data_IF_392581058763
#
_entry.id   IF_392581058763
#
_cell.length_a   1.000
_cell.length_b   1.000
_cell.length_c   1.000
_cell.angle_alpha   90.00
_cell.angle_beta   90.00
_cell.angle_gamma   90.00
#
_symmetry.space_group_name_H-M   'P 1'
#
loop_
_entity.id
_entity.type
_entity.pdbx_description
1 polymer ?
#
# COMPACT_ATOMS: atom_id res chain seq x y z
N UNK A 1 -14.31 11.25 22.36
CA UNK A 1 -13.88 10.56 21.14
C UNK A 1 -14.00 10.27 20.12
N UNK A 2 -13.91 10.67 18.70
CA UNK A 2 -14.37 10.55 17.27
C UNK A 2 -14.56 8.92 17.10
N UNK A 3 -15.90 9.16 16.55
CA UNK A 3 -15.52 7.11 16.57
C UNK A 3 -15.18 6.74 15.23
N UNK A 4 -15.81 7.45 13.88
CA UNK A 4 -15.35 7.61 12.78
C UNK A 4 -14.42 8.67 11.59
N UNK A 5 -13.95 8.70 10.79
CA UNK A 5 -13.26 9.65 9.95
C UNK A 5 -13.86 9.59 8.39
N UNK A 6 -14.42 10.97 7.90
CA UNK A 6 -15.34 10.18 6.49
C UNK A 6 -13.74 10.64 5.36
N UNK A 7 -14.14 10.10 4.59
CA UNK A 7 -12.81 10.41 3.62
C UNK A 7 -12.15 12.01 3.35
N UNK A 8 -13.15 12.42 3.61
CA UNK A 8 -12.64 14.55 3.43
C UNK A 8 -11.97 14.51 4.55
N UNK A 9 -11.87 14.16 5.72
CA UNK A 9 -11.25 14.38 6.76
C UNK A 9 -10.00 13.64 6.67
N UNK A 10 -9.93 12.47 6.24
CA UNK A 10 -8.46 11.94 5.95
C UNK A 10 -7.67 12.69 5.13
N UNK A 11 -8.45 13.10 4.03
CA UNK A 11 -7.73 14.45 3.05
C UNK A 11 -6.88 15.49 3.90
N UNK A 12 -8.01 15.74 4.76
CA UNK A 12 -7.18 17.15 5.69
C UNK A 12 -6.13 16.37 7.02
N UNK A 13 -6.70 15.36 7.37
CA UNK A 13 -5.90 14.43 8.32
C UNK A 13 -4.09 14.39 7.84
N UNK A 14 -4.59 13.69 6.49
CA UNK A 14 -3.20 13.12 6.30
C UNK A 14 -2.74 14.06 5.13
N UNK A 15 -3.73 15.42 4.39
CA UNK A 15 -3.35 16.57 3.91
C UNK A 15 -2.88 15.90 2.38
N UNK A 16 -3.51 14.92 2.07
CA UNK A 16 -3.73 14.05 0.92
C UNK A 16 -4.15 13.66 0.22
N UNK A 17 -4.58 13.95 -1.51
CA UNK A 17 -5.50 13.71 -2.10
C UNK A 17 -6.38 12.61 -2.35
N UNK A 18 -7.28 12.70 -2.28
CA UNK A 18 -8.94 11.61 -2.73
C UNK A 18 -8.32 10.33 -2.99
N UNK A 19 -7.30 10.93 -4.29
CA UNK A 19 -6.84 9.19 -4.65
C UNK A 19 -5.67 8.66 -4.26
N UNK A 20 -5.20 9.36 -3.11
CA UNK A 20 -3.86 8.79 -2.43
C UNK A 20 -4.87 7.55 -0.84
N UNK A 21 -5.80 8.19 -0.50
CA UNK A 21 -7.08 8.07 -0.52
C UNK A 21 -7.44 6.32 -0.39
N UNK A 22 -7.92 6.58 -1.82
CA UNK A 22 -8.25 5.38 -2.26
C UNK A 22 -7.00 4.25 -2.64
N UNK A 23 -5.95 5.21 -2.91
CA UNK A 23 -4.68 3.96 -2.93
C UNK A 23 -4.56 3.15 -1.44
N UNK A 24 -5.05 3.89 -0.70
CA UNK A 24 -4.27 3.06 0.76
C UNK A 24 -5.70 2.44 1.37
N UNK A 25 -6.87 2.83 0.84
CA UNK A 25 -7.72 1.30 1.01
C UNK A 25 -7.50 0.22 -0.02
N UNK A 26 -6.77 0.27 -1.19
CA UNK A 26 -6.68 -0.90 -2.05
C UNK A 26 -5.37 -1.08 -1.87
N UNK A 27 -4.91 -0.83 -1.11
CA UNK A 27 -3.29 -1.68 -0.49
C UNK A 27 -3.88 -2.20 1.01
N UNK A 28 -4.94 -1.65 1.77
CA UNK A 28 -5.76 -2.61 2.64
C UNK A 28 -4.94 -1.79 4.02
N UNK A 29 -4.23 -0.97 3.93
CA UNK A 29 -3.78 0.24 4.86
C UNK A 29 -4.80 0.70 5.35
N UNK A 30 -6.19 1.49 4.67
CA UNK A 30 -7.54 1.72 5.23
C UNK A 30 -8.35 0.86 5.07
N UNK A 31 -9.14 0.91 5.76
CA UNK A 31 -10.33 -0.05 6.33
C UNK A 31 -11.61 0.77 6.13
N UNK A 32 -12.65 0.70 5.27
CA UNK A 32 -13.53 1.28 4.74
C UNK A 32 -14.55 0.11 5.50
N UNK A 33 -15.70 1.06 6.36
CA UNK A 33 -16.54 0.46 7.35
C UNK A 33 -17.92 0.47 6.30
N UNK A 34 -18.50 -0.99 6.18
CA UNK A 34 -19.20 -1.80 5.01
C UNK A 34 -20.41 -1.62 5.92
N UNK A 35 -21.79 -1.23 5.23
CA UNK A 35 -22.82 -0.85 6.25
C UNK A 35 -23.30 0.35 6.81
N UNK A 36 -22.75 1.51 6.29
CA UNK A 36 -22.86 2.99 6.54
C UNK A 36 -23.36 3.43 4.72
N UNK A 37 -23.70 4.62 4.88
CA UNK A 37 -24.46 5.35 3.48
C UNK A 37 -23.15 6.77 3.65
N UNK A 38 -22.17 6.41 2.73
CA UNK A 38 -20.81 7.05 2.61
C UNK A 38 -19.57 6.53 2.34
N UNK A 39 -18.63 7.27 3.03
CA UNK A 39 -17.42 6.53 3.26
C UNK A 39 -16.45 7.04 4.12
N UNK A 40 -16.82 5.41 5.37
CA UNK A 40 -15.91 5.88 6.58
C UNK A 40 -14.99 4.73 6.84
N UNK A 41 -13.93 5.29 7.99
CA UNK A 41 -12.77 4.76 8.49
C UNK A 41 -13.21 4.42 9.68
N UNK A 42 -12.87 3.28 10.77
CA UNK A 42 -12.94 3.65 12.10
C UNK A 42 -11.58 4.70 12.87
N UNK A 43 -12.12 5.08 13.49
CA UNK A 43 -11.22 6.16 14.32
C UNK A 43 -9.64 5.69 14.78
N UNK A 44 -9.75 4.91 15.60
CA UNK A 44 -8.81 3.78 15.91
C UNK A 44 -8.03 2.90 14.83
N UNK A 45 -8.09 2.65 13.84
CA UNK A 45 -7.54 2.49 12.58
C UNK A 45 -6.56 3.51 12.01
N UNK A 46 -7.72 4.54 11.93
CA UNK A 46 -6.78 5.71 11.32
C UNK A 46 -5.92 6.87 12.18
N UNK A 47 -6.05 6.32 13.42
CA UNK A 47 -5.23 7.19 14.47
C UNK A 47 -3.63 5.86 14.86
N UNK A 48 -4.10 4.60 14.72
CA UNK A 48 -3.03 3.68 14.59
C UNK A 48 -2.04 4.03 13.11
N UNK A 49 -2.37 4.51 12.17
CA UNK A 49 -1.68 4.60 11.46
C UNK A 49 -0.94 5.87 11.42
N UNK A 50 -1.41 6.76 11.87
CA UNK A 50 -0.56 8.02 12.69
C UNK A 50 0.30 8.06 13.11
N UNK A 51 0.04 6.93 14.51
CA UNK A 51 1.22 6.39 15.33
C UNK A 51 2.08 5.82 15.28
N UNK A 52 2.20 5.35 13.69
CA UNK A 52 3.31 4.94 12.66
C UNK A 52 4.78 5.73 12.67
N UNK A 53 5.61 5.33 14.12
CA UNK A 53 7.20 5.84 13.53
C UNK A 53 8.02 4.73 13.17
N UNK A 54 8.35 4.88 11.91
CA UNK A 54 9.00 4.06 11.17
C UNK A 54 10.27 3.55 11.73
N UNK A 55 10.45 2.42 12.05
CA UNK A 55 11.47 1.63 13.42
C UNK A 55 12.80 2.23 12.53
N UNK A 56 13.63 2.87 13.46
CA UNK A 56 14.69 3.11 13.29
C UNK A 56 15.85 2.01 12.66
N UNK A 57 15.82 1.96 11.31
CA UNK A 57 16.30 0.45 10.63
C UNK A 57 17.68 1.15 10.63
N UNK A 58 18.55 -0.34 11.45
CA UNK A 58 19.54 0.11 11.19
C UNK A 58 20.45 -0.54 9.81
N UNK A 59 21.55 0.26 9.72
CA UNK A 59 22.11 -0.15 8.56
C UNK A 59 22.06 -1.59 7.74
N UNK A 60 22.21 -2.40 8.65
CA UNK A 60 22.24 -3.98 8.20
C UNK A 60 20.96 -4.55 8.39
N UNK A 61 19.61 -3.81 8.39
CA UNK A 61 17.99 -4.17 7.81
C UNK A 61 18.15 -3.65 6.39
N UNK A 62 18.52 -1.86 6.17
CA UNK A 62 18.46 -1.33 5.14
C UNK A 62 18.88 -1.64 4.02
N UNK A 63 20.88 -2.94 3.98
CA UNK A 63 21.16 -3.29 3.65
C UNK A 63 20.84 -4.55 2.99
N UNK A 64 20.29 -5.32 3.66
CA UNK A 64 18.93 -6.89 3.77
C UNK A 64 18.22 -6.56 2.74
N UNK A 65 17.29 -5.80 3.40
CA UNK A 65 16.00 -4.68 2.05
C UNK A 65 16.26 -4.57 1.02
N UNK A 66 17.63 -4.02 0.63
CA UNK A 66 18.20 -4.06 -0.14
C UNK A 66 18.21 -5.32 -1.43
N UNK A 67 19.39 -5.85 -0.53
CA UNK A 67 19.89 -7.37 -1.35
C UNK A 67 17.86 -7.50 -1.94
N UNK A 68 17.35 -8.05 -0.97
CA UNK A 68 15.92 -8.76 -1.23
C UNK A 68 15.08 -8.16 -1.98
N UNK A 69 15.27 -6.98 -2.26
CA UNK A 69 14.90 -6.30 -3.39
C UNK A 69 15.18 -6.43 -5.06
N UNK A 70 16.17 -6.55 -4.94
CA UNK A 70 17.10 -6.44 -5.75
C UNK A 70 16.94 -7.95 -6.80
N UNK A 71 16.84 -9.17 -5.62
CA UNK A 71 16.55 -10.44 -5.87
C UNK A 71 15.15 -10.76 -6.64
N UNK A 72 13.90 -9.76 -6.02
CA UNK A 72 12.81 -10.00 -6.55
C UNK A 72 12.64 -9.49 -7.79
N UNK A 73 13.47 -8.43 -8.21
CA UNK A 73 13.68 -7.37 -9.42
C UNK A 73 14.45 -8.42 -10.44
N UNK A 74 14.69 -8.96 -10.63
CA UNK A 74 16.20 -9.66 -11.00
C UNK A 74 14.58 -11.11 -11.57
N UNK A 75 14.44 -11.98 -10.78
CA UNK A 75 12.98 -12.88 -10.57
C UNK A 75 12.18 -12.34 -11.65
N UNK A 76 11.69 -11.29 -11.45
CA UNK A 76 11.00 -10.29 -11.45
C UNK A 76 11.14 -10.14 -13.89
N UNK A 77 11.82 -9.64 -13.80
CA UNK A 77 12.79 -9.47 -15.28
C UNK A 77 12.72 -11.15 -16.18
N UNK A 78 13.32 -11.99 -15.29
CA UNK A 78 13.50 -13.08 -16.01
C UNK A 78 12.06 -14.42 -16.14
N UNK A 79 10.90 -13.72 -15.09
CA UNK A 79 9.66 -14.26 -15.51
C UNK A 79 9.10 -13.47 -16.41
N UNK A 80 9.14 -12.27 -16.76
CA UNK A 80 8.98 -11.72 -17.99
C UNK A 80 9.16 -12.10 -18.89
N UNK A 81 10.36 -12.41 -19.18
CA UNK A 81 11.13 -12.49 -20.46
C UNK A 81 10.47 -13.91 -21.05
N UNK A 82 10.67 -14.62 -20.01
CA UNK A 82 9.99 -16.26 -20.13
C UNK A 82 8.16 -16.16 -20.55
N UNK A 83 7.65 -15.36 -19.98
CA UNK A 83 6.25 -15.28 -20.41
C UNK A 83 6.18 -14.75 -21.40
N UNK A 84 6.85 -13.68 -21.94
CA UNK A 84 7.08 -12.49 -23.32
C UNK A 84 7.37 -13.52 -24.47
N UNK A 85 8.35 -14.71 -24.65
CA UNK A 85 8.74 -16.10 -25.44
C UNK A 85 7.55 -16.65 -25.43
N UNK A 86 6.73 -17.39 -24.21
CA UNK A 86 6.22 -17.93 -24.68
C UNK A 86 4.42 -17.42 -25.43
N UNK A 87 4.77 -16.30 -25.02
CA UNK A 87 3.47 -15.28 -25.83
C UNK A 87 3.96 -15.18 -27.05
N UNK A 88 5.28 -15.02 -27.46
CA UNK A 88 5.68 -14.51 -29.18
C UNK A 88 5.36 -16.38 -29.85
N UNK A 89 5.54 -17.18 -28.89
CA UNK A 89 5.15 -19.14 -29.25
C UNK A 89 4.19 -19.23 -29.47
N UNK A 90 2.82 -18.73 -29.10
CA UNK A 90 1.58 -19.25 -29.17
C UNK A 90 0.90 -18.40 -29.82
N UNK A 91 1.17 -17.01 -30.57
CA UNK A 91 0.81 -16.44 -31.62
C UNK A 91 1.40 -16.75 -32.75
N UNK A 92 2.22 -17.58 -33.25
CA UNK A 92 2.32 -17.99 -34.23
C UNK A 92 1.85 -19.42 -34.34
#
# INVERSE_FOLDING_TARGET
>A
MKLCYSSEELQELFKCSRQTICRMENDGRLKRLYGLPGTFYRAADVLALCEYEEPAHGPLEWEKLESENKALSEENRALKEKLSYIREVVKR
#
